data_IF_151288196496
#
_entry.id   IF_151288196496
#
_cell.length_a   1.000
_cell.length_b   1.000
_cell.length_c   1.000
_cell.angle_alpha   90.00
_cell.angle_beta   90.00
_cell.angle_gamma   90.00
#
_symmetry.space_group_name_H-M   'P 1'
#
loop_
_entity.id
_entity.type
_entity.pdbx_description
1 polymer ?
#
# COMPACT_ATOMS: atom_id res chain seq x y z
N UNK A 1 -1.68 -9.47 -17.13
CA UNK A 1 -0.72 -8.70 -18.00
C UNK A 1 -1.50 -7.05 -18.03
N UNK A 2 -0.95 -6.00 -17.54
CA UNK A 2 -1.47 -4.73 -17.64
C UNK A 2 -1.02 -4.20 -18.98
N UNK A 3 -2.48 -4.25 -20.14
CA UNK A 3 -2.27 -3.56 -21.26
C UNK A 3 -1.82 -2.40 -21.67
N UNK A 4 -0.81 -1.97 -22.09
CA UNK A 4 -0.39 -0.82 -22.75
C UNK A 4 -1.58 0.60 -22.48
N UNK A 5 -1.04 0.83 -21.10
CA UNK A 5 -1.80 2.15 -20.82
C UNK A 5 -2.68 2.06 -19.41
N UNK A 6 -2.28 0.91 -19.33
CA UNK A 6 -3.01 0.79 -17.53
C UNK A 6 -2.48 1.02 -16.65
N UNK A 7 -2.24 1.87 -15.60
CA UNK A 7 -1.75 1.91 -14.16
C UNK A 7 -2.46 1.67 -13.30
N UNK A 8 -1.81 0.46 -12.28
CA UNK A 8 -2.39 -0.09 -10.70
C UNK A 8 -2.18 0.39 -9.86
N UNK A 9 -2.59 1.57 -8.71
CA UNK A 9 -2.07 1.76 -8.28
C UNK A 9 -2.55 1.84 -6.50
N UNK A 10 -1.97 2.24 -5.91
CA UNK A 10 -2.03 2.11 -4.61
C UNK A 10 -2.40 3.01 -3.36
N UNK A 11 -3.11 3.53 -3.07
CA UNK A 11 -3.02 5.08 -1.85
C UNK A 11 -2.14 4.45 -0.60
N UNK A 12 -1.12 4.73 -0.24
CA UNK A 12 -0.50 4.02 0.55
C UNK A 12 -1.46 4.87 1.93
N UNK A 13 -1.46 4.43 3.18
CA UNK A 13 -2.31 4.75 3.84
C UNK A 13 -3.69 5.44 3.86
N UNK A 14 -4.22 5.31 2.54
CA UNK A 14 -4.90 5.77 1.96
C UNK A 14 -5.01 7.46 1.03
N UNK A 15 -3.55 7.55 1.30
CA UNK A 15 -3.10 8.64 0.72
C UNK A 15 -2.38 10.09 1.74
N UNK A 16 -1.72 9.29 2.73
CA UNK A 16 -1.30 10.19 3.66
C UNK A 16 -0.76 11.06 3.78
N UNK A 17 -0.14 12.08 2.27
CA UNK A 17 0.09 13.37 2.43
C UNK A 17 -0.50 14.27 2.03
N UNK A 18 -1.99 13.93 1.14
CA UNK A 18 -2.97 14.54 0.93
C UNK A 18 -4.32 14.80 1.78
N UNK A 19 -4.19 13.43 2.15
CA UNK A 19 -5.43 13.46 2.97
C UNK A 19 -5.03 13.12 4.51
N UNK A 20 -5.89 13.09 5.80
CA UNK A 20 -5.52 12.25 6.70
C UNK A 20 -5.02 10.65 6.86
N UNK A 21 -3.58 10.05 7.52
CA UNK A 21 -3.64 8.79 7.33
C UNK A 21 -4.59 7.94 7.92
N UNK A 22 -4.84 6.79 7.24
CA UNK A 22 -5.45 5.34 8.29
C UNK A 22 -7.50 6.25 8.20
N UNK A 23 -7.72 6.97 7.85
CA UNK A 23 -9.07 7.78 7.57
C UNK A 23 -9.80 7.02 6.86
N UNK A 24 -11.42 7.28 7.00
CA UNK A 24 -12.34 6.71 6.46
C UNK A 24 -12.45 7.87 5.37
N UNK A 25 -12.29 9.10 4.86
CA UNK A 25 -12.08 10.07 4.11
C UNK A 25 -10.77 9.67 3.18
N UNK A 26 -9.91 9.30 3.69
CA UNK A 26 -8.72 8.52 2.69
C UNK A 26 -8.81 7.81 2.08
N UNK A 27 -9.52 6.22 2.56
CA UNK A 27 -9.97 5.44 1.70
C UNK A 27 -11.02 5.47 0.91
N UNK A 28 -12.00 5.63 1.39
CA UNK A 28 -13.42 6.53 0.11
C UNK A 28 -12.38 7.24 -1.00
N UNK A 29 -11.86 8.56 -0.85
CA UNK A 29 -11.24 9.29 -1.54
C UNK A 29 -10.30 8.49 -2.55
N UNK A 30 -9.56 7.36 -2.31
CA UNK A 30 -8.38 6.49 -3.12
C UNK A 30 -9.11 5.64 -3.98
N UNK A 31 -10.21 4.78 -3.14
CA UNK A 31 -11.39 4.33 -3.97
C UNK A 31 -12.59 4.98 -5.35
N UNK A 32 -12.68 6.03 -4.69
CA UNK A 32 -13.24 7.64 -5.75
C UNK A 32 -12.24 8.09 -7.63
N UNK A 33 -10.75 7.68 -7.06
CA UNK A 33 -10.21 8.24 -7.58
C UNK A 33 -9.50 7.05 -8.63
N UNK A 34 -10.42 5.63 -8.03
CA UNK A 34 -10.04 4.54 -8.96
C UNK A 34 -8.51 3.80 -8.47
N UNK A 35 -8.36 4.17 -7.43
CA UNK A 35 -6.90 3.21 -6.66
C UNK A 35 -7.49 2.17 -5.76
N UNK A 36 -6.26 1.75 -5.25
CA UNK A 36 -6.90 0.97 -4.16
C UNK A 36 -6.33 0.94 -2.79
N UNK A 37 -6.39 1.51 -1.91
CA UNK A 37 -6.30 1.99 -0.28
C UNK A 37 -5.72 0.85 -0.16
N UNK A 38 -4.53 1.21 1.25
CA UNK A 38 -4.13 0.41 1.99
C UNK A 38 -4.32 0.75 3.49
N UNK A 39 -4.42 -0.43 4.13
CA UNK A 39 -4.70 -0.33 5.64
C UNK A 39 -4.04 -0.61 6.45
N UNK A 40 -3.54 -0.35 7.70
CA UNK A 40 -2.03 -0.60 8.42
C UNK A 40 -2.93 -1.71 9.54
N UNK A 41 -3.11 -2.98 9.32
CA UNK A 41 -3.71 -3.52 10.35
C UNK A 41 -3.30 -3.97 11.67
N UNK A 42 -4.11 -3.88 12.98
CA UNK A 42 -3.65 -3.47 14.55
C UNK A 42 -4.40 -4.32 15.61
N UNK A 43 -4.58 -4.64 16.36
CA UNK A 43 -5.47 -5.31 17.44
C UNK A 43 -5.40 -4.35 18.73
N UNK A 44 -6.95 -4.11 19.13
CA UNK A 44 -6.82 -3.21 20.49
C UNK A 44 -6.61 -4.48 21.77
N UNK A 45 -6.35 -3.82 22.78
CA UNK A 45 -6.60 -5.10 24.24
C UNK A 45 -8.05 -5.45 23.90
N UNK A 46 -8.89 -5.46 23.44
CA UNK A 46 -10.16 -6.41 23.35
C UNK A 46 -10.36 -6.94 22.11
N UNK A 47 -9.34 -6.94 21.62
CA UNK A 47 -9.09 -7.72 20.06
C UNK A 47 -9.99 -7.07 19.03
N UNK A 48 -10.37 -6.14 18.66
CA UNK A 48 -10.92 -5.32 17.94
C UNK A 48 -9.80 -4.67 16.59
N UNK A 49 -9.90 -5.33 15.41
CA UNK A 49 -9.04 -4.93 14.96
C UNK A 49 -9.17 -3.71 13.94
N UNK A 50 -8.16 -2.86 13.84
CA UNK A 50 -8.43 -2.10 13.55
C UNK A 50 -7.02 -1.00 12.18
N UNK A 51 -7.71 -0.09 11.34
CA UNK A 51 -6.41 0.28 10.77
C UNK A 51 -5.62 1.75 11.32
N UNK A 52 -4.48 1.57 11.71
CA UNK A 52 -3.65 2.37 12.29
C UNK A 52 -2.19 1.89 12.05
N UNK A 53 -1.46 2.85 10.99
CA UNK A 53 0.09 2.24 11.22
C UNK A 53 1.00 2.30 12.07
N UNK A 54 0.95 3.07 13.65
CA UNK A 54 1.69 2.98 14.40
C UNK A 54 1.03 2.24 15.43
N UNK A 55 1.69 1.49 16.27
CA UNK A 55 1.57 0.96 17.35
C UNK A 55 0.84 1.70 18.51
N UNK A 56 0.74 2.78 18.06
CA UNK A 56 0.71 4.30 19.02
C UNK A 56 -0.35 4.93 18.56
N UNK A 57 -0.86 5.90 19.47
CA UNK A 57 -1.94 6.95 18.85
C UNK A 57 -1.21 8.64 18.53
N UNK A 58 -0.04 8.71 19.44
CA UNK A 58 0.70 10.10 19.61
C UNK A 58 1.42 10.68 18.51
N UNK A 59 1.32 9.91 17.30
CA UNK A 59 1.80 10.68 16.07
C UNK A 59 0.74 11.10 15.06
N UNK A 60 -0.34 10.24 15.17
CA UNK A 60 -1.61 10.86 14.44
C UNK A 60 -2.78 11.15 14.89
N UNK A 61 -3.41 10.75 16.38
CA UNK A 61 -3.84 11.45 16.98
C UNK A 61 -4.10 12.90 17.46
N UNK A 62 -5.16 13.85 17.32
CA UNK A 62 -4.96 15.24 17.58
C UNK A 62 -5.38 15.10 19.08
N UNK A 63 -4.93 16.48 19.90
CA UNK A 63 -5.74 16.68 21.16
C UNK A 63 -5.63 15.77 21.92
N UNK A 64 -4.72 14.69 22.14
CA UNK A 64 -4.63 13.15 23.24
C UNK A 64 -3.95 13.53 24.36
N UNK A 65 -3.79 13.01 25.07
CA UNK A 65 -3.05 12.86 26.70
C UNK A 65 -2.25 12.24 26.44
N UNK A 66 -0.68 12.82 26.85
CA UNK A 66 0.07 12.00 26.92
C UNK A 66 0.49 10.43 26.91
N UNK A 67 -0.35 10.36 27.91
CA UNK A 67 -0.30 8.99 28.68
C UNK A 67 -0.88 8.14 27.90
N UNK A 68 -1.75 8.24 27.04
CA UNK A 68 -2.67 7.27 25.62
C UNK A 68 -1.76 7.50 24.53
N UNK A 69 -1.32 9.06 24.73
CA UNK A 69 -0.29 8.88 22.75
C UNK A 69 0.24 7.73 22.69
N UNK A 70 1.27 7.37 24.22
CA UNK A 70 2.55 6.41 24.31
C UNK A 70 1.92 5.74 24.96
N UNK A 71 1.23 4.78 25.23
CA UNK A 71 0.27 3.55 25.63
C UNK A 71 0.09 2.59 24.28
N UNK A 72 0.56 1.85 23.69
CA UNK A 72 0.48 0.89 23.02
C UNK A 72 -0.83 0.97 22.64
N UNK A 73 -1.56 0.42 21.15
CA UNK A 73 -2.86 0.15 21.11
C UNK A 73 -3.07 -1.09 21.44
N UNK A 74 -2.15 -2.37 21.50
CA UNK A 74 -2.76 -3.33 22.13
C UNK A 74 -3.04 -3.26 23.46
N UNK A 75 -2.68 -2.55 24.26
CA UNK A 75 -3.33 -2.10 25.79
C UNK A 75 -4.41 -1.47 25.81
N UNK A 76 -5.08 -0.55 24.98
CA UNK A 76 -6.34 0.17 24.58
C UNK A 76 -7.18 -0.81 24.47
N UNK A 77 -8.09 -0.26 25.05
CA UNK A 77 -9.88 -0.47 24.42
C UNK A 77 -9.76 0.09 23.22
N UNK A 78 -11.04 -0.60 22.43
CA UNK A 78 -10.80 -0.09 20.92
C UNK A 78 -12.46 1.03 21.40
N UNK A 79 -12.85 1.11 22.20
CA UNK A 79 -13.61 2.28 23.15
C UNK A 79 -13.27 3.10 22.91
N UNK A 80 -11.68 3.47 23.52
CA UNK A 80 -11.04 4.36 23.91
C UNK A 80 -10.60 5.22 22.81
N UNK A 81 -9.70 4.02 21.91
CA UNK A 81 -9.06 4.85 20.31
C UNK A 81 -10.18 4.82 19.30
N UNK A 82 -11.00 4.66 19.81
CA UNK A 82 -12.00 4.95 18.65
C UNK A 82 -12.52 6.64 18.50
N UNK A 83 -12.61 7.22 19.93
CA UNK A 83 -12.37 8.79 20.11
C UNK A 83 -11.79 9.69 19.94
N UNK A 84 -10.01 9.04 19.42
CA UNK A 84 -9.22 9.81 19.18
C UNK A 84 -9.41 10.72 17.45
N UNK A 85 -9.36 11.49 17.74
CA UNK A 85 -9.17 12.62 16.20
C UNK A 85 -7.74 12.05 15.99
N UNK A 86 -7.97 11.65 14.71
CA UNK A 86 -6.70 11.12 14.03
C UNK A 86 -6.55 12.63 12.29
N UNK A 87 -7.82 12.91 12.39
CA UNK A 87 -7.97 13.71 11.03
C UNK A 87 -6.97 15.01 10.91
N UNK A 88 -7.20 16.01 10.07
CA UNK A 88 -6.70 17.21 9.94
C UNK A 88 -7.41 18.08 10.04
N UNK A 89 -7.02 19.84 10.11
CA UNK A 89 -7.38 20.75 10.12
C UNK A 89 -8.65 21.19 8.99
N UNK A 90 -7.98 20.33 7.79
CA UNK A 90 -8.99 20.42 6.65
C UNK A 90 -10.09 19.44 6.83
N UNK A 91 -10.18 18.46 7.33
CA UNK A 91 -10.86 17.42 7.60
C UNK A 91 -10.58 16.77 9.07
N UNK A 92 -11.46 17.46 9.82
CA UNK A 92 -11.44 17.38 11.21
C UNK A 92 -12.57 16.19 11.72
N UNK A 93 -12.47 15.78 12.87
CA UNK A 93 -13.26 14.74 13.51
C UNK A 93 -13.28 13.34 12.89
N UNK A 94 -11.80 12.95 12.40
CA UNK A 94 -11.78 11.43 11.76
C UNK A 94 -11.36 10.70 12.87
N UNK A 95 -12.03 9.22 12.89
CA UNK A 95 -12.16 8.27 13.66
C UNK A 95 -10.91 7.10 13.14
N UNK A 96 -10.82 5.89 13.94
CA UNK A 96 -9.70 5.16 13.51
C UNK A 96 -11.01 4.17 12.80
N UNK A 97 -10.85 3.79 11.44
CA UNK A 97 -11.93 3.00 11.30
C UNK A 97 -11.45 1.64 11.66
N UNK A 98 -12.71 0.35 12.32
CA UNK A 98 -12.61 -0.68 12.19
C UNK A 98 -12.44 -1.52 10.61
N UNK A 99 -11.17 -2.54 10.74
CA UNK A 99 -11.41 -3.78 9.67
C UNK A 99 -12.61 -4.01 9.66
N UNK A 100 -13.71 -4.27 10.52
CA UNK A 100 -15.25 -4.30 9.95
C UNK A 100 -15.90 -3.27 8.86
N UNK A 101 -15.69 -2.26 9.12
CA UNK A 101 -16.21 -1.26 8.97
C UNK A 101 -15.56 -1.34 6.93
N UNK A 102 -14.10 -1.35 7.17
CA UNK A 102 -13.56 -1.58 5.49
C UNK A 102 -13.89 -2.67 4.60
N UNK A 103 -14.27 -3.51 5.27
CA UNK A 103 -14.37 -4.64 5.12
C UNK A 103 -15.71 -4.88 4.26
N UNK A 104 -16.96 -4.41 5.09
CA UNK A 104 -18.44 -4.15 4.93
C UNK A 104 -18.69 -3.01 3.63
N UNK A 105 -17.89 -1.87 3.09
CA UNK A 105 -17.25 -1.23 2.02
C UNK A 105 -17.10 -2.29 1.28
N UNK A 106 -16.77 -3.16 0.58
CA UNK A 106 -15.82 -3.98 -0.29
C UNK A 106 -17.42 -4.78 -0.36
N UNK A 107 -17.76 -5.04 0.37
CA UNK A 107 -18.92 -6.62 0.76
C UNK A 107 -20.14 -5.82 -0.63
N UNK A 108 -20.26 -4.32 -0.34
CA UNK A 108 -21.22 -3.59 -0.44
C UNK A 108 -20.99 -3.34 -2.48
N UNK A 109 -19.38 -2.97 -2.55
CA UNK A 109 -19.32 -2.65 -4.30
C UNK A 109 -17.90 -3.91 -4.12
N UNK A 110 -18.02 -4.93 -5.59
CA UNK A 110 -17.12 -5.66 -5.64
C UNK A 110 -15.90 -5.69 -6.77
N UNK A 111 -16.48 -3.98 -6.83
CA UNK A 111 -14.90 -2.92 -7.65
C UNK A 111 -13.99 -2.42 -6.81
N UNK A 112 -14.13 -2.44 -5.25
CA UNK A 112 -13.40 -1.89 -4.57
C UNK A 112 -12.46 -2.93 -4.08
N UNK A 113 -11.37 -2.66 -4.64
CA UNK A 113 -10.28 -3.68 -3.56
C UNK A 113 -9.77 -2.85 -2.25
N UNK A 114 -8.93 -3.21 -1.65
CA UNK A 114 -8.11 -3.23 -0.16
C UNK A 114 -6.98 -3.87 -0.46
N UNK A 115 -5.70 -3.27 0.15
CA UNK A 115 -4.15 -3.94 0.56
C UNK A 115 -5.03 -3.42 2.11
N UNK A 116 -4.18 -4.99 3.06
CA UNK A 116 -4.16 -5.10 4.21
C UNK A 116 -2.46 -4.90 4.56
N UNK A 117 -1.77 -4.39 4.72
CA UNK A 117 -0.55 -4.48 5.50
C UNK A 117 -0.41 -5.03 7.00
N UNK A 118 -0.05 -6.23 7.48
CA UNK A 118 0.05 -6.97 8.21
C UNK A 118 1.32 -6.06 9.46
N UNK A 119 0.20 -5.92 10.31
CA UNK A 119 1.51 -5.17 11.40
C UNK A 119 1.60 -5.76 12.61
N UNK A 120 0.49 -6.26 13.74
CA UNK A 120 0.28 -6.88 14.87
C UNK A 120 -1.29 -7.07 15.12
N UNK A 121 -1.68 -7.96 14.54
CA UNK A 121 -3.29 -8.90 14.51
C UNK A 121 -3.13 -10.30 14.04
N UNK A 122 -3.89 -10.57 15.02
CA UNK A 122 -4.43 -12.46 14.91
C UNK A 122 -4.67 -12.76 13.80
N UNK A 123 -3.37 -13.84 12.80
CA UNK A 123 -3.82 -14.03 11.67
C UNK A 123 -5.21 -14.58 11.34
N UNK A 124 -5.95 -15.79 12.79
CA UNK A 124 -6.46 -16.10 12.42
C UNK A 124 -7.69 -15.34 12.23
N UNK A 125 -7.67 -14.28 13.38
CA UNK A 125 -9.37 -13.52 13.61
C UNK A 125 -9.54 -12.71 12.24
N UNK A 126 -8.17 -12.04 11.69
CA UNK A 126 -8.00 -11.45 10.27
C UNK A 126 -8.97 -12.44 9.02
N UNK A 127 -8.47 -13.42 9.45
CA UNK A 127 -9.01 -14.72 8.17
C UNK A 127 -10.57 -14.96 8.84
N UNK A 128 -10.67 -14.96 9.79
CA UNK A 128 -12.22 -15.56 10.06
C UNK A 128 -13.32 -13.77 9.91
N UNK A 129 -12.73 -13.09 10.11
CA UNK A 129 -12.91 -11.56 9.82
C UNK A 129 -13.62 -11.32 7.63
N UNK A 130 -12.54 -11.77 7.18
CA UNK A 130 -12.64 -11.97 5.58
C UNK A 130 -13.83 -13.21 5.55
N UNK A 131 -13.43 -13.98 5.54
CA UNK A 131 -14.09 -15.34 5.74
C UNK A 131 -16.12 -14.75 5.38
N UNK A 132 -16.10 -14.17 6.89
CA UNK A 132 -17.58 -13.53 7.05
C UNK A 132 -17.98 -12.65 6.77
N UNK A 133 -17.16 -11.74 6.05
CA UNK A 133 -17.48 -10.58 4.75
C UNK A 133 -17.88 -11.54 3.51
N UNK A 134 -16.82 -12.13 3.17
CA UNK A 134 -17.34 -13.06 1.72
C UNK A 134 -16.19 -12.07 0.72
N UNK A 135 -15.24 -11.37 1.49
CA UNK A 135 -14.60 -10.76 0.13
C UNK A 135 -12.79 -11.03 -0.09
N UNK A 136 -12.73 -12.02 0.33
CA UNK A 136 -11.10 -12.53 0.09
C UNK A 136 -10.79 -11.87 -1.72
N UNK A 137 -11.12 -12.03 -2.59
CA UNK A 137 -11.13 -12.07 -3.71
C UNK A 137 -10.36 -10.43 -3.92
N UNK A 138 -11.05 -9.74 -3.10
CA UNK A 138 -10.68 -7.96 -3.26
C UNK A 138 -9.77 -7.61 -2.26
N UNK A 139 -9.12 -8.63 -1.80
CA UNK A 139 -8.12 -8.14 -0.83
C UNK A 139 -6.81 -8.39 -1.28
N UNK A 140 -5.47 -8.23 -0.92
CA UNK A 140 -4.23 -8.05 -0.88
C UNK A 140 -3.44 -8.21 0.50
N UNK A 141 -3.37 -9.28 1.08
CA UNK A 141 -2.24 -9.24 1.78
C UNK A 141 -1.02 -8.68 1.55
N UNK A 142 -0.42 -7.60 2.61
CA UNK A 142 0.96 -7.26 2.26
C UNK A 142 1.98 -7.46 3.55
N UNK A 143 3.00 -7.92 3.67
CA UNK A 143 3.91 -7.99 4.56
C UNK A 143 5.35 -8.14 4.28
N UNK A 144 6.20 -7.91 4.77
CA UNK A 144 7.58 -8.28 4.39
C UNK A 144 7.81 -9.82 5.31
N UNK A 145 7.27 -10.44 5.95
CA UNK A 145 7.70 -11.64 6.39
C UNK A 145 6.58 -13.04 5.83
N UNK A 146 7.67 -13.79 4.88
CA UNK A 146 7.41 -14.88 4.83
C UNK A 146 6.52 -15.90 5.71
N UNK A 147 6.79 -15.97 6.86
CA UNK A 147 6.16 -17.08 7.32
C UNK A 147 4.74 -16.44 7.44
N UNK A 148 4.66 -15.18 8.12
CA UNK A 148 3.12 -14.61 8.01
C UNK A 148 2.20 -15.33 6.31
N UNK A 149 3.02 -14.54 5.56
CA UNK A 149 2.48 -14.97 4.43
C UNK A 149 2.44 -16.40 4.18
N UNK A 150 2.71 -17.18 4.15
CA UNK A 150 2.81 -18.67 4.15
C UNK A 150 1.61 -19.51 5.15
N UNK A 151 1.52 -18.83 6.20
CA UNK A 151 0.60 -18.67 7.08
C UNK A 151 -0.83 -18.18 6.35
N UNK A 152 -1.09 -17.17 5.98
CA UNK A 152 -2.17 -16.42 5.68
C UNK A 152 -2.82 -17.13 4.44
N UNK A 153 -1.75 -17.46 3.44
CA UNK A 153 -2.14 -18.29 2.38
C UNK A 153 -3.59 -19.63 2.84
N UNK A 154 -2.39 -20.52 3.79
CA UNK A 154 -3.08 -21.69 4.15
C UNK A 154 -4.85 -21.28 4.82
N UNK A 155 -5.05 -20.21 5.48
CA UNK A 155 -6.09 -19.76 5.95
C UNK A 155 -6.95 -18.92 5.30
N UNK A 156 -6.48 -18.48 3.80
CA UNK A 156 -7.57 -17.59 3.02
C UNK A 156 -6.41 -17.56 1.91
N UNK A 157 -6.49 -18.85 1.10
CA UNK A 157 -6.15 -19.15 -0.45
C UNK A 157 -6.54 -18.41 -1.52
N UNK A 158 -8.00 -17.82 -1.46
CA UNK A 158 -8.17 -16.90 -2.55
C UNK A 158 -7.88 -15.31 -2.58
N UNK A 159 -6.92 -15.10 -1.32
CA UNK A 159 -6.73 -13.52 -1.31
C UNK A 159 -4.94 -13.47 -2.08
N UNK A 160 -4.97 -12.68 -2.62
CA UNK A 160 -3.27 -12.27 -2.99
C UNK A 160 -2.60 -11.93 -1.88
N UNK A 161 -1.44 -12.36 -1.83
CA UNK A 161 0.17 -11.87 -1.14
C UNK A 161 0.90 -10.85 -1.88
N UNK A 162 1.40 -10.15 -0.95
CA UNK A 162 2.43 -8.67 -1.66
C UNK A 162 3.09 -8.90 -0.68
N UNK A 163 4.35 -8.66 -1.50
CA UNK A 163 5.66 -8.68 -0.27
C UNK A 163 6.46 -7.62 -0.34
N UNK A 164 6.53 -7.24 0.49
CA UNK A 164 7.19 -5.44 0.23
C UNK A 164 9.01 -5.50 0.54
N UNK A 165 9.54 -4.94 -0.28
CA UNK A 165 11.19 -4.76 -0.16
C UNK A 165 11.33 -3.77 0.11
N UNK A 166 11.85 -3.16 1.48
CA UNK A 166 12.30 -1.84 1.94
C UNK A 166 13.85 -2.05 2.36
N UNK A 167 14.42 -1.13 2.97
CA UNK A 167 16.34 -0.69 2.88
C UNK A 167 16.92 -0.39 1.93
N UNK A 168 18.40 -0.64 2.53
CA UNK A 168 19.31 -0.07 1.77
C UNK A 168 18.88 -0.73 -0.17
N UNK A 169 19.46 0.17 -0.96
CA UNK A 169 19.57 -0.57 -2.30
C UNK A 169 19.91 -1.97 -2.08
N UNK A 170 21.24 -2.26 -1.74
CA UNK A 170 21.64 -3.73 -2.11
C UNK A 170 21.13 -4.39 -1.13
N UNK A 171 20.11 -4.56 -0.31
CA UNK A 171 19.65 -5.44 0.61
C UNK A 171 17.87 -5.67 -0.56
N UNK A 172 17.50 -4.91 -0.61
CA UNK A 172 16.10 -4.93 -1.70
C UNK A 172 16.77 -5.70 -2.47
N UNK A 173 17.69 -5.58 -3.80
CA UNK A 173 18.17 -6.33 -4.41
C UNK A 173 18.75 -7.96 -4.12
N UNK A 174 19.30 -8.09 -2.98
CA UNK A 174 19.73 -9.33 -2.48
C UNK A 174 18.28 -10.02 -2.20
N UNK A 175 17.61 -9.71 -1.48
CA UNK A 175 15.68 -10.02 -1.06
C UNK A 175 15.37 -10.12 -1.87
N UNK A 176 15.34 -9.67 -3.38
CA UNK A 176 14.67 -9.75 -4.75
C UNK A 176 15.56 -10.78 -5.79
N UNK A 177 16.38 -10.85 -5.65
CA UNK A 177 17.40 -11.96 -6.32
C UNK A 177 17.03 -13.45 -5.61
N UNK A 178 16.77 -13.25 -4.20
CA UNK A 178 16.53 -14.78 -3.24
C UNK A 178 15.02 -15.26 -3.59
N UNK A 179 14.21 -13.93 -3.79
CA UNK A 179 12.53 -14.43 -4.17
C UNK A 179 12.68 -14.79 -5.86
N UNK A 180 13.39 -14.22 -6.83
CA UNK A 180 13.53 -14.32 -8.22
C UNK A 180 13.97 -15.79 -8.33
N UNK A 181 14.97 -16.33 -7.70
CA UNK A 181 15.72 -17.38 -7.56
C UNK A 181 14.97 -18.86 -7.40
N UNK A 182 13.40 -18.40 -6.89
CA UNK A 182 12.20 -19.83 -6.24
C UNK A 182 11.16 -19.34 -6.93
N UNK A 183 11.12 -18.60 -7.89
CA UNK A 183 9.99 -18.09 -8.83
C UNK A 183 8.94 -17.69 -8.19
N UNK A 184 9.52 -16.36 -6.70
CA UNK A 184 8.43 -15.70 -6.51
C UNK A 184 8.05 -16.39 -4.97
N UNK A 185 7.56 -17.85 -5.04
CA UNK A 185 7.69 -18.45 -3.72
C UNK A 185 5.80 -18.34 -4.05
N UNK A 186 4.98 -17.85 -4.36
CA UNK A 186 3.78 -18.37 -5.04
C UNK A 186 3.18 -16.38 -4.28
N UNK A 187 4.06 -15.40 -4.54
CA UNK A 187 3.73 -13.85 -3.99
C UNK A 187 3.47 -13.52 -5.42
N UNK A 188 1.88 -12.92 -5.04
CA UNK A 188 0.96 -12.56 -6.78
C UNK A 188 1.87 -11.09 -7.07
N UNK A 189 2.56 -10.23 -5.97
CA UNK A 189 3.16 -9.15 -6.00
C UNK A 189 4.22 -8.51 -4.95
N UNK A 190 5.07 -7.96 -5.89
CA UNK A 190 6.39 -7.73 -4.81
C UNK A 190 6.88 -6.15 -5.28
N UNK A 191 6.57 -5.69 -4.28
CA UNK A 191 6.61 -4.31 -3.92
C UNK A 191 8.83 -3.68 -3.54
N UNK A 192 8.64 -2.60 -4.16
CA UNK A 192 9.82 -2.06 -3.92
C UNK A 192 10.03 -1.02 -3.26
N UNK A 193 10.72 -0.72 -2.70
CA UNK A 193 10.72 1.00 -2.24
C UNK A 193 11.79 1.52 -2.51
N UNK A 194 11.36 3.06 -3.04
CA UNK A 194 12.85 3.31 -4.12
C UNK A 194 13.01 5.03 -2.86
N UNK A 195 13.64 4.52 -2.37
CA UNK A 195 14.49 5.77 -1.42
C UNK A 195 15.37 6.82 -2.65
N UNK A 196 14.63 8.09 -1.52
CA UNK A 196 15.29 9.35 -3.29
C UNK A 196 17.32 9.05 -2.42
N UNK A 197 17.85 9.18 -3.64
CA UNK A 197 19.56 9.44 -3.25
C UNK A 197 19.86 10.78 -2.81
N UNK A 198 20.50 10.72 -1.82
CA UNK A 198 21.17 11.96 -1.75
C UNK A 198 22.03 12.78 -2.85
N UNK A 199 22.68 12.05 -3.66
CA UNK A 199 23.56 12.63 -4.17
C UNK A 199 22.73 12.89 -5.84
N UNK A 200 21.41 12.68 -5.94
CA UNK A 200 20.84 13.37 -6.91
C UNK A 200 21.06 14.26 -8.37
N UNK A 201 21.93 12.49 -8.98
CA UNK A 201 21.90 13.71 -10.40
C UNK A 201 20.88 13.67 -11.37
N UNK A 202 20.80 12.33 -11.87
CA UNK A 202 20.07 12.70 -13.51
C UNK A 202 18.92 11.48 -12.94
N UNK A 203 19.09 10.63 -11.94
CA UNK A 203 17.65 9.68 -11.26
C UNK A 203 17.70 10.31 -10.16
N UNK A 204 16.70 9.94 -9.43
CA UNK A 204 15.84 10.91 -8.28
C UNK A 204 16.52 9.74 -6.93
N UNK A 205 16.28 8.11 -7.82
CA UNK A 205 16.24 7.11 -6.59
C UNK A 205 17.26 6.44 -6.14
N UNK A 206 18.09 5.70 -5.14
CA UNK A 206 19.13 5.32 -4.72
C UNK A 206 19.40 3.55 -5.47
N UNK A 207 18.03 3.54 -5.68
CA UNK A 207 18.05 1.90 -6.42
C UNK A 207 18.45 2.32 -8.31
N UNK A 208 19.41 2.13 -8.78
CA UNK A 208 19.58 2.37 -10.02
C UNK A 208 18.44 1.87 -11.27
N UNK A 209 18.30 2.81 -11.89
CA UNK A 209 17.18 2.64 -13.01
C UNK A 209 17.62 0.92 -13.98
N UNK A 210 18.60 1.18 -14.27
CA UNK A 210 19.13 -0.73 -14.70
C UNK A 210 18.25 -1.70 -13.85
N UNK A 211 18.46 -1.58 -12.36
CA UNK A 211 18.24 -2.30 -11.44
C UNK A 211 16.81 -2.89 -11.56
N UNK A 212 15.74 -1.44 -11.13
CA UNK A 212 14.53 -1.52 -11.70
C UNK A 212 13.95 -2.14 -13.06
N UNK A 213 15.13 -2.01 -14.02
CA UNK A 213 14.50 -2.31 -15.27
C UNK A 213 14.77 -3.99 -15.64
N UNK A 214 15.34 -4.18 -14.51
CA UNK A 214 15.86 -6.02 -14.49
C UNK A 214 15.07 -6.48 -13.55
N UNK A 215 14.84 -6.10 -12.17
CA UNK A 215 13.60 -6.77 -11.37
C UNK A 215 12.49 -6.76 -12.26
N UNK A 216 12.04 -5.46 -12.71
CA UNK A 216 10.51 -5.41 -13.67
C UNK A 216 10.25 -6.77 -14.62
N UNK A 217 11.65 -6.80 -15.78
CA UNK A 217 11.65 -7.81 -16.48
C UNK A 217 11.85 -9.31 -15.99
N UNK A 218 12.72 -9.52 -14.76
CA UNK A 218 11.91 -10.67 -13.83
C UNK A 218 10.81 -11.40 -13.47
N UNK A 219 9.88 -9.87 -12.95
CA UNK A 219 9.00 -10.61 -12.23
C UNK A 219 7.92 -10.53 -13.47
N UNK A 220 7.64 -9.71 -14.22
CA UNK A 220 6.84 -9.99 -15.62
C UNK A 220 6.99 -11.68 -16.08
N UNK A 221 8.48 -12.28 -16.54
CA UNK A 221 8.67 -13.58 -16.86
C UNK A 221 7.87 -14.42 -15.98
N UNK A 222 7.73 -14.26 -14.63
CA UNK A 222 6.84 -14.91 -14.28
C UNK A 222 5.59 -14.75 -13.50
N UNK A 223 5.09 -13.56 -14.06
CA UNK A 223 3.39 -13.85 -14.05
C UNK A 223 3.43 -12.79 -12.76
N UNK A 224 4.28 -11.96 -11.86
CA UNK A 224 4.42 -11.61 -10.93
C UNK A 224 4.78 -9.89 -10.83
N UNK A 225 3.68 -9.30 -10.77
CA UNK A 225 3.24 -7.57 -10.63
C UNK A 225 4.47 -6.65 -9.39
N UNK A 226 5.46 -6.48 -10.53
CA UNK A 226 6.58 -5.46 -9.94
C UNK A 226 5.51 -4.18 -9.56
N UNK A 227 5.49 -3.66 -8.42
CA UNK A 227 5.17 -2.36 -7.68
C UNK A 227 6.55 -1.35 -7.42
N UNK A 228 6.49 -0.63 -7.73
CA UNK A 228 7.04 0.58 -6.99
C UNK A 228 6.65 1.36 -5.83
N UNK A 229 7.36 1.72 -5.21
CA UNK A 229 7.02 2.98 -4.21
C UNK A 229 7.92 3.83 -3.41
N UNK A 230 7.82 4.68 -4.62
CA UNK A 230 8.25 6.17 -4.40
C UNK A 230 7.87 6.94 -3.65
N UNK A 231 8.99 7.06 -2.46
CA UNK A 231 8.26 7.84 -1.23
C UNK A 231 7.91 9.75 -2.10
N UNK A 232 8.80 9.92 -2.38
CA UNK A 232 8.52 11.67 -3.70
C UNK A 232 8.99 11.88 -5.22
N UNK A 233 8.44 12.16 -5.52
CA UNK A 233 8.32 12.43 -7.25
C UNK A 233 8.03 13.10 -7.67
N UNK A 234 8.61 14.10 -8.03
CA UNK A 234 8.58 15.50 -9.57
C UNK A 234 7.74 14.97 -10.69
N UNK A 235 8.07 15.47 -11.72
CA UNK A 235 7.20 15.63 -12.97
C UNK A 235 8.26 14.17 -13.71
N UNK A 236 9.57 14.48 -13.89
CA UNK A 236 10.47 13.92 -14.46
C UNK A 236 10.55 12.55 -13.77
N UNK A 237 10.22 12.95 -12.75
CA UNK A 237 11.11 11.95 -11.40
C UNK A 237 9.75 10.30 -12.17
N UNK A 238 8.98 10.49 -11.68
CA UNK A 238 7.46 9.72 -11.98
C UNK A 238 7.59 9.33 -13.59
N UNK A 239 7.80 10.10 -14.65
CA UNK A 239 7.93 9.85 -16.26
C UNK A 239 9.13 9.29 -15.98
N UNK A 240 10.07 9.06 -15.60
CA UNK A 240 11.58 8.32 -15.91
C UNK A 240 10.95 6.68 -15.08
N UNK A 241 10.58 6.31 -14.25
CA UNK A 241 9.92 5.61 -13.60
C UNK A 241 8.98 4.70 -14.59
N UNK A 242 7.91 5.32 -15.42
CA UNK A 242 6.84 5.28 -16.32
C UNK A 242 7.82 4.85 -17.26
N UNK A 243 8.47 5.43 -18.07
CA UNK A 243 9.56 4.84 -18.93
C UNK A 243 10.12 3.48 -19.49
N UNK A 244 10.58 3.52 -17.55
CA UNK A 244 10.98 2.07 -17.70
C UNK A 244 10.08 0.86 -17.90
N UNK A 245 8.83 1.17 -18.10
CA UNK A 245 7.52 0.17 -17.86
C UNK A 245 6.91 -0.16 -17.16
N UNK A 246 7.31 0.56 -15.51
CA UNK A 246 6.75 0.61 -14.32
C UNK A 246 4.89 0.78 -14.49
N UNK A 247 4.30 -0.22 -14.13
CA UNK A 247 2.78 -0.10 -14.55
C UNK A 247 2.25 0.12 -12.75
N UNK A 248 2.72 -0.43 -11.88
CA UNK A 248 2.35 -0.44 -10.73
C UNK A 248 2.75 0.10 -9.58
N UNK A 249 2.22 0.93 -8.67
CA UNK A 249 3.02 2.04 -7.93
C UNK A 249 2.04 1.96 -6.50
N UNK A 250 2.70 2.37 -5.33
CA UNK A 250 1.92 2.72 -3.98
C UNK A 250 2.56 3.86 -4.28
N UNK A 251 1.74 4.71 -3.38
CA UNK A 251 1.82 6.43 -3.60
C UNK A 251 1.40 7.22 -2.17
N UNK A 252 1.91 7.95 -1.56
CA UNK A 252 2.00 8.77 -0.85
C UNK A 252 0.92 10.27 -1.31
N UNK A 253 0.88 10.67 -2.67
CA UNK A 253 0.35 11.74 -2.90
C UNK A 253 -0.83 11.42 -4.25
N UNK A 254 -2.14 10.73 -3.98
CA UNK A 254 -2.93 10.25 -5.43
C UNK A 254 -3.14 11.41 -6.31
N UNK A 255 -3.95 12.39 -5.96
CA UNK A 255 -4.15 13.51 -6.95
C UNK A 255 -3.11 13.98 -7.45
N UNK A 256 -1.83 14.44 -7.10
CA UNK A 256 -0.17 14.73 -7.51
C UNK A 256 0.09 13.26 -8.76
N UNK A 257 0.29 11.95 -8.50
CA UNK A 257 -0.14 10.79 -9.05
C UNK A 257 -0.92 11.19 -10.34
N UNK A 258 -2.31 11.14 -9.85
CA UNK A 258 -2.77 10.56 -11.06
C UNK A 258 -3.08 11.39 -12.20
N UNK A 259 -2.46 13.20 -11.78
CA UNK A 259 -2.51 14.06 -12.98
C UNK A 259 -1.65 14.07 -13.14
N UNK A 260 0.07 13.74 -12.86
CA UNK A 260 0.74 13.56 -13.64
C UNK A 260 0.76 12.07 -14.82
N UNK A 261 0.33 11.08 -14.01
CA UNK A 261 0.02 9.72 -14.99
C UNK A 261 -1.20 10.34 -16.20
N UNK A 262 -2.53 11.12 -15.99
CA UNK A 262 -2.71 11.97 -17.16
C UNK A 262 -1.89 12.46 -17.85
N UNK A 263 -0.73 13.18 -17.41
CA UNK A 263 -0.61 14.02 -18.26
C UNK A 263 0.66 13.26 -19.30
N UNK A 264 1.62 12.12 -18.15
CA UNK A 264 2.14 11.33 -19.08
C UNK A 264 1.36 10.96 -20.54
N UNK A 265 0.47 9.92 -20.23
CA UNK A 265 -0.35 9.38 -21.25
C UNK A 265 -0.60 10.73 -22.38
N UNK A 266 -0.69 11.60 -21.92
CA UNK A 266 -1.72 12.63 -23.17
C UNK A 266 -0.63 12.89 -23.91
N UNK A 267 0.87 13.20 -23.32
CA UNK A 267 2.30 13.51 -24.33
C UNK A 267 3.15 12.68 -24.92
N UNK A 268 2.67 11.35 -24.47
CA UNK A 268 2.73 10.30 -25.06
C UNK A 268 2.20 9.83 -26.64
N UNK A 269 0.91 10.11 -26.02
CA UNK A 269 -0.25 9.56 -27.15
C UNK A 269 -0.47 10.37 -28.31
N UNK A 270 -0.04 11.85 -28.17
CA UNK A 270 0.24 13.34 -28.91
C UNK A 270 1.34 13.05 -30.07
N UNK A 271 2.26 12.26 -29.31
CA UNK A 271 3.92 12.69 -29.87
C UNK A 271 4.19 11.33 -31.10
N UNK A 272 2.85 10.14 -30.61
CA UNK A 272 2.84 9.31 -31.79
C UNK A 272 2.21 9.49 -33.22
N UNK A 273 3.06 9.37 -34.42
CA UNK A 273 2.17 9.36 -35.72
C UNK A 273 0.91 9.10 -35.79
N UNK A 274 -0.07 9.32 -36.20
CA UNK A 274 -1.42 8.84 -36.77
C UNK A 274 -1.07 7.48 -37.74
N UNK A 275 -1.23 6.10 -37.68
CA UNK A 275 -0.89 5.39 -38.73
C UNK A 275 -2.24 5.52 -39.04
#
# INVERSE_FOLDING_TARGET
>A
MTGDGIILWEAHRGGGYELPESTPVGFEYAWMLGGTPEADVNATADGRLLSLHDGKLGRTAREIDEETGRTPIAELPYARVRRCDIGSDRYPEQVIPSIDELLAKLRGDVRKEIVIDYKNAPLEQLSELIARFGVAKQLTLATTDEAVAARFRQLQPEVRIKIWLGGAPGEITARFDALAAREFGGFEQVQIHMNDDPERKFWRYALPPDEVRRMLAAAQAKGVLLQALPWQFEREDLFAVLDLGVRSFAVDYPNRFCLLCAEYFAVRTWEKPLR
#
